data_IF_427637539937
#
_entry.id   IF_427637539937
#
_cell.length_a   1.000
_cell.length_b   1.000
_cell.length_c   1.000
_cell.angle_alpha   90.00
_cell.angle_beta   90.00
_cell.angle_gamma   90.00
#
_symmetry.space_group_name_H-M   'P 1'
#
loop_
_entity.id
_entity.type
_entity.pdbx_description
1 polymer ?
#
# COMPACT_ATOMS: atom_id res chain seq x y z
N UNK A 1 -5.84 27.90 16.90
CA UNK A 1 -7.31 27.99 15.82
C UNK A 1 -6.41 28.13 14.36
N UNK A 2 -6.22 27.36 13.59
CA UNK A 2 -6.17 27.72 12.25
C UNK A 2 -6.73 28.94 11.44
N UNK A 3 -6.32 29.45 11.07
CA UNK A 3 -7.01 30.49 10.37
C UNK A 3 -7.98 29.62 8.73
N UNK A 4 -9.12 30.01 8.63
CA UNK A 4 -9.90 29.32 7.89
C UNK A 4 -8.91 29.65 6.15
N UNK A 5 -8.81 30.63 6.03
CA UNK A 5 -8.13 31.22 4.76
C UNK A 5 -6.74 30.10 4.52
N UNK A 6 -5.58 29.94 5.24
CA UNK A 6 -4.55 28.82 5.86
C UNK A 6 -5.42 27.41 5.60
N UNK A 7 -6.56 27.22 6.26
CA UNK A 7 -7.12 25.94 5.84
C UNK A 7 -7.05 25.50 4.38
N UNK A 8 -7.73 26.46 3.51
CA UNK A 8 -8.35 26.54 2.23
C UNK A 8 -7.21 26.38 1.27
N UNK A 9 -6.20 27.12 1.51
CA UNK A 9 -5.03 27.30 0.93
C UNK A 9 -4.30 25.53 1.14
N UNK A 10 -4.33 25.40 2.28
CA UNK A 10 -3.81 23.90 2.50
C UNK A 10 -4.17 22.52 1.85
N UNK A 11 -5.23 22.73 1.78
CA UNK A 11 -6.23 21.49 0.80
C UNK A 11 -6.11 22.12 -0.40
N UNK A 12 -5.98 23.05 -1.26
CA UNK A 12 -5.48 23.82 -2.28
C UNK A 12 -4.15 23.32 -2.89
N UNK A 13 -3.69 23.07 -2.19
CA UNK A 13 -2.02 22.51 -2.82
C UNK A 13 -1.95 21.13 -2.62
N UNK A 14 -2.74 20.72 -1.65
CA UNK A 14 -2.82 19.06 -1.40
C UNK A 14 -4.01 18.91 -2.52
N UNK A 15 -4.87 19.43 -3.03
CA UNK A 15 -5.50 18.82 -4.31
C UNK A 15 -4.88 18.80 -5.41
N UNK A 16 -4.22 20.30 -5.56
CA UNK A 16 -2.92 20.28 -6.91
C UNK A 16 -1.63 20.03 -6.54
N UNK A 17 -0.79 19.32 -6.01
CA UNK A 17 0.11 17.92 -5.43
C UNK A 17 -0.07 17.12 -5.89
N UNK A 18 -1.57 16.55 -5.54
CA UNK A 18 -1.91 15.00 -5.25
C UNK A 18 -2.15 15.39 -7.51
N UNK A 19 -3.08 16.37 -8.11
CA UNK A 19 -3.30 15.94 -9.38
C UNK A 19 -2.00 16.32 -10.15
N UNK A 20 -1.12 16.81 -9.99
CA UNK A 20 0.14 16.68 -10.34
C UNK A 20 1.07 14.99 -10.48
N UNK A 21 1.32 14.48 -9.04
CA UNK A 21 1.66 13.34 -8.83
C UNK A 21 0.81 12.27 -9.47
N UNK A 22 -0.64 12.60 -9.82
CA UNK A 22 -1.48 11.17 -10.28
C UNK A 22 -1.46 11.51 -11.25
N UNK A 23 -0.99 12.69 -12.45
CA UNK A 23 -0.93 13.18 -13.99
C UNK A 23 0.38 12.46 -14.38
N UNK A 24 1.31 12.59 -13.52
CA UNK A 24 2.45 11.91 -13.64
C UNK A 24 2.80 10.29 -13.14
N UNK A 25 1.83 10.20 -12.44
CA UNK A 25 2.21 8.42 -12.47
C UNK A 25 1.06 7.77 -13.75
N UNK A 26 0.23 8.26 -14.29
CA UNK A 26 -0.60 7.84 -15.39
C UNK A 26 0.44 8.28 -16.49
N UNK A 27 0.84 9.57 -16.92
CA UNK A 27 1.59 9.89 -18.16
C UNK A 27 3.20 9.38 -18.12
N UNK A 28 3.36 8.56 -16.95
CA UNK A 28 4.84 8.10 -17.11
C UNK A 28 4.83 6.29 -17.86
N UNK A 29 5.87 6.45 -19.43
CA UNK A 29 5.28 5.49 -20.02
C UNK A 29 6.14 4.05 -19.73
N UNK A 30 5.20 2.83 -19.46
CA UNK A 30 5.78 1.52 -19.54
C UNK A 30 6.64 0.93 -20.47
N UNK A 31 7.87 1.21 -20.57
CA UNK A 31 8.73 0.61 -21.29
C UNK A 31 8.59 -0.86 -20.88
N UNK A 32 8.63 -2.28 -21.61
CA UNK A 32 8.93 -2.83 -21.01
C UNK A 32 10.75 -2.80 -21.61
N UNK A 33 11.22 -3.72 -20.45
CA UNK A 33 12.75 -3.57 -20.98
C UNK A 33 13.10 -4.34 -22.32
N UNK A 34 14.38 -4.34 -23.10
CA UNK A 34 14.41 -5.25 -24.06
C UNK A 34 15.70 -6.14 -23.02
N UNK A 35 15.08 -7.41 -22.97
CA UNK A 35 15.23 -8.51 -21.93
C UNK A 35 15.71 -9.34 -23.29
N UNK A 36 16.68 -10.10 -23.77
CA UNK A 36 16.78 -11.33 -24.46
C UNK A 36 16.80 -12.39 -23.78
N UNK A 37 16.53 -12.77 -22.34
CA UNK A 37 16.65 -13.36 -21.42
C UNK A 37 17.59 -14.19 -20.82
N UNK A 38 19.46 -13.64 -21.64
CA UNK A 38 20.25 -13.70 -21.07
C UNK A 38 21.63 -12.16 -20.80
N UNK A 39 21.31 -11.89 -21.95
CA UNK A 39 22.28 -10.20 -21.74
C UNK A 39 22.07 -9.76 -20.38
N UNK A 40 20.56 -9.47 -20.37
CA UNK A 40 20.40 -8.72 -19.37
C UNK A 40 20.60 -9.53 -18.02
N UNK A 41 19.88 -10.65 -17.73
CA UNK A 41 20.39 -11.81 -16.92
C UNK A 41 21.38 -11.40 -16.00
N UNK A 42 22.99 -11.25 -17.09
CA UNK A 42 24.30 -11.41 -17.29
C UNK A 42 24.92 -9.62 -16.71
N UNK A 43 24.69 -9.52 -17.09
CA UNK A 43 24.69 -7.92 -16.27
C UNK A 43 24.46 -7.67 -15.23
N UNK A 44 23.06 -7.95 -15.23
CA UNK A 44 22.37 -7.48 -13.62
C UNK A 44 23.25 -8.35 -12.56
N UNK A 45 23.67 -9.81 -12.63
CA UNK A 45 24.18 -10.69 -11.58
C UNK A 45 25.47 -10.06 -11.41
N UNK A 46 26.19 -9.79 -12.70
CA UNK A 46 27.73 -9.22 -12.47
C UNK A 46 27.68 -8.30 -12.46
N UNK A 47 26.86 -7.10 -12.09
CA UNK A 47 26.52 -6.08 -11.13
C UNK A 47 26.55 -6.19 -9.60
N UNK A 48 26.53 -7.65 -9.14
CA UNK A 48 25.98 -7.67 -7.71
C UNK A 48 24.31 -6.92 -7.17
N UNK A 49 23.38 -7.34 -8.26
CA UNK A 49 22.18 -6.18 -8.14
C UNK A 49 21.22 -7.48 -8.40
N UNK A 50 20.27 -7.33 -7.26
CA UNK A 50 18.97 -8.70 -7.58
C UNK A 50 18.15 -8.46 -9.01
N UNK A 51 17.96 -9.89 -9.68
CA UNK A 51 17.47 -9.62 -10.93
C UNK A 51 16.46 -10.42 -10.34
N UNK A 52 15.21 -9.70 -10.73
CA UNK A 52 13.78 -9.72 -10.98
C UNK A 52 13.23 -10.52 -11.72
N UNK A 53 12.19 -11.45 -11.46
CA UNK A 53 11.29 -11.67 -12.53
C UNK A 53 9.91 -12.65 -12.70
N UNK A 54 8.99 -11.82 -12.86
CA UNK A 54 7.76 -12.06 -12.73
C UNK A 54 7.55 -13.73 -13.79
N UNK A 55 6.77 -14.53 -13.48
CA UNK A 55 6.60 -16.00 -14.02
C UNK A 55 4.64 -15.70 -13.83
N UNK A 56 4.38 -16.26 -15.18
CA UNK A 56 2.88 -16.69 -14.89
C UNK A 56 2.32 -18.03 -14.13
N UNK A 57 1.90 -18.06 -13.25
CA UNK A 57 1.35 -19.42 -12.01
C UNK A 57 1.44 -19.80 -13.60
N UNK A 58 0.06 -20.28 -14.34
CA UNK A 58 -0.64 -21.19 -15.20
C UNK A 58 0.68 -21.64 -16.06
N UNK A 59 1.75 -20.88 -16.54
CA UNK A 59 2.86 -21.44 -17.44
C UNK A 59 4.13 -22.33 -16.70
N UNK A 60 4.03 -22.41 -15.60
CA UNK A 60 5.49 -23.06 -14.81
C UNK A 60 4.88 -24.29 -13.85
N UNK A 61 3.90 -23.55 -12.99
CA UNK A 61 3.34 -24.12 -11.64
C UNK A 61 1.71 -25.26 -11.96
N UNK A 62 1.79 -26.12 -11.19
CA UNK A 62 0.55 -26.58 -11.02
C UNK A 62 0.02 -26.13 -9.74
N UNK A 63 -1.32 -25.85 -9.75
CA UNK A 63 -2.06 -25.06 -8.68
C UNK A 63 -1.68 -25.52 -7.58
N UNK A 64 -1.52 -27.41 -7.24
CA UNK A 64 -1.21 -27.82 -6.26
C UNK A 64 0.35 -27.61 -5.66
N UNK A 65 1.14 -26.95 -5.98
CA UNK A 65 2.53 -26.58 -5.72
C UNK A 65 2.35 -25.30 -5.33
N UNK A 66 1.42 -24.44 -5.28
CA UNK A 66 1.60 -22.54 -4.87
C UNK A 66 0.56 -22.92 -3.88
N UNK A 67 0.68 -22.16 -2.97
CA UNK A 67 -0.69 -22.00 -1.76
C UNK A 67 -0.40 -20.64 -1.63
N UNK A 68 -1.29 -19.75 -1.82
CA UNK A 68 -1.30 -18.49 -1.51
C UNK A 68 -2.30 -17.66 -0.06
N UNK A 69 -0.77 -17.05 0.58
CA UNK A 69 -1.02 -16.75 2.06
C UNK A 69 -2.01 -15.82 2.20
N UNK A 70 -2.04 -14.49 1.10
CA UNK A 70 -3.19 -13.62 1.61
C UNK A 70 -4.71 -13.89 0.96
N UNK A 71 -5.66 -14.13 1.78
CA UNK A 71 -6.98 -13.79 1.05
C UNK A 71 -7.56 -15.26 0.60
N UNK A 72 -6.51 -16.51 0.50
CA UNK A 72 -6.58 -17.85 -0.35
C UNK A 72 -7.45 -17.46 -1.87
N UNK A 73 -6.91 -16.29 -1.94
CA UNK A 73 -7.24 -16.02 -3.85
C UNK A 73 -5.83 -16.38 -4.98
N UNK A 74 -6.62 -17.14 -5.90
CA UNK A 74 -5.16 -17.47 -6.83
C UNK A 74 -4.98 -16.52 -7.47
N UNK A 75 -3.70 -15.75 -7.38
CA UNK A 75 -3.35 -14.87 -8.24
C UNK A 75 -2.54 -15.51 -9.41
N UNK A 76 -2.48 -14.54 -10.50
CA UNK A 76 -2.21 -15.36 -12.09
C UNK A 76 -0.77 -15.32 -12.39
N UNK A 77 0.05 -14.61 -10.91
CA UNK A 77 1.53 -14.25 -11.58
C UNK A 77 2.22 -14.73 -9.92
N UNK A 78 3.38 -15.12 -9.97
CA UNK A 78 4.13 -14.74 -8.83
C UNK A 78 5.46 -13.77 -9.29
N UNK A 79 6.62 -13.12 -8.24
CA UNK A 79 7.78 -12.80 -8.46
C UNK A 79 9.06 -13.55 -7.87
N UNK A 80 9.68 -13.86 -8.90
CA UNK A 80 11.04 -14.47 -7.98
C UNK A 80 12.21 -13.18 -8.12
N UNK A 81 13.04 -12.96 -7.24
CA UNK A 81 13.36 -12.47 -6.78
C UNK A 81 15.44 -13.29 -6.66
N UNK A 82 16.46 -12.93 -7.68
CA UNK A 82 17.61 -13.61 -7.89
C UNK A 82 18.83 -12.86 -7.30
N UNK A 83 19.86 -13.18 -6.05
CA UNK A 83 20.64 -12.61 -6.14
C UNK A 83 22.06 -13.46 -5.85
N UNK A 84 23.09 -12.95 -6.65
CA UNK A 84 24.23 -13.92 -6.14
C UNK A 84 25.27 -12.66 -5.44
N UNK A 85 25.06 -13.45 -4.25
CA UNK A 85 26.33 -13.04 -3.14
C UNK A 85 27.65 -13.54 -3.90
N UNK A 86 28.89 -12.78 -4.36
CA UNK A 86 30.33 -12.86 -4.49
C UNK A 86 30.86 -13.18 -3.23
N UNK A 87 30.77 -12.71 -2.03
CA UNK A 87 31.47 -13.00 -0.75
C UNK A 87 31.42 -14.47 -0.32
N UNK A 88 29.97 -15.33 -0.12
CA UNK A 88 29.00 -16.19 0.32
C UNK A 88 29.95 -16.68 -0.87
N UNK A 89 29.44 -16.73 -2.39
CA UNK A 89 29.23 -18.08 -3.09
C UNK A 89 27.88 -18.56 -3.21
N UNK A 90 27.07 -17.50 -2.85
CA UNK A 90 25.78 -18.19 -2.38
C UNK A 90 24.63 -17.62 -3.57
N UNK A 91 23.75 -18.35 -3.92
CA UNK A 91 22.52 -17.55 -4.82
C UNK A 91 21.04 -17.79 -3.55
N UNK A 92 20.89 -16.47 -3.11
CA UNK A 92 19.93 -15.84 -2.51
C UNK A 92 18.60 -15.57 -3.64
N UNK A 93 17.29 -16.29 -2.98
CA UNK A 93 15.95 -16.35 -3.97
C UNK A 93 15.15 -15.60 -2.92
N UNK A 94 14.45 -15.07 -3.48
CA UNK A 94 13.32 -13.96 -2.45
C UNK A 94 13.76 -13.68 -1.44
N UNK A 95 15.34 -13.52 -1.11
CA UNK A 95 15.63 -13.03 0.39
C UNK A 95 15.78 -14.17 1.38
N UNK A 96 15.51 -15.47 1.07
CA UNK A 96 15.39 -16.45 1.93
C UNK A 96 17.17 -16.95 1.34
N UNK A 97 18.29 -17.24 2.35
CA UNK A 97 18.84 -18.29 1.43
C UNK A 97 18.92 -19.93 1.73
N UNK A 98 18.52 -20.36 0.52
CA UNK A 98 18.03 -21.85 0.22
C UNK A 98 19.18 -22.25 1.26
N UNK A 99 18.24 -23.03 2.28
CA UNK A 99 18.61 -24.14 3.13
C UNK A 99 19.54 -23.82 4.67
N UNK A 100 18.89 -24.52 5.88
CA UNK A 100 19.06 -23.49 7.45
C UNK A 100 20.46 -23.71 7.77
N UNK A 101 20.54 -22.59 8.09
CA UNK A 101 22.06 -22.13 8.62
C UNK A 101 23.27 -22.56 7.92
N UNK A 102 23.47 -23.31 6.59
CA UNK A 102 24.42 -23.12 6.13
C UNK A 102 24.47 -22.78 4.81
N UNK A 103 23.34 -22.35 4.39
CA UNK A 103 23.77 -21.75 3.14
C UNK A 103 23.77 -22.59 1.85
N UNK A 104 23.05 -22.56 0.47
CA UNK A 104 23.45 -22.98 -0.68
C UNK A 104 24.61 -21.98 -1.63
N UNK A 105 25.59 -23.10 -1.38
CA UNK A 105 27.20 -22.68 -1.93
C UNK A 105 26.89 -23.22 -3.37
N UNK A 106 26.67 -22.18 -4.41
CA UNK A 106 27.00 -22.55 -5.77
C UNK A 106 28.36 -23.42 -6.21
N UNK A 107 29.21 -23.43 -5.35
CA UNK A 107 30.63 -24.48 -5.52
C UNK A 107 30.69 -25.82 -5.24
N UNK A 108 30.00 -26.32 -3.76
CA UNK A 108 29.86 -27.06 -3.48
C UNK A 108 28.18 -27.75 -3.20
N UNK A 109 27.47 -28.42 -4.03
CA UNK A 109 26.16 -29.65 -3.17
C UNK A 109 26.58 -29.87 -1.87
N UNK A 110 26.01 -29.53 -0.96
CA UNK A 110 26.07 -30.34 0.58
C UNK A 110 26.61 -31.63 0.64
N UNK A 111 27.63 -31.72 1.63
CA UNK A 111 28.55 -32.91 1.75
C UNK A 111 27.91 -34.37 1.77
N UNK A 112 26.59 -34.18 1.82
CA UNK A 112 25.48 -35.44 1.92
C UNK A 112 25.48 -36.07 1.06
N UNK A 113 25.09 -35.15 -0.35
CA UNK A 113 25.00 -35.51 -1.92
C UNK A 113 26.01 -35.88 -2.85
N UNK A 114 27.17 -36.33 -1.95
CA UNK A 114 28.63 -37.11 -3.18
C UNK A 114 28.07 -38.36 -4.15
N UNK A 115 26.90 -38.82 -4.24
CA UNK A 115 27.08 -40.34 -4.83
C UNK A 115 25.78 -40.34 -6.32
N UNK A 116 25.16 -39.18 -6.30
CA UNK A 116 24.56 -39.19 -7.52
C UNK A 116 24.76 -37.88 -8.88
N UNK A 117 25.26 -37.92 -10.02
CA UNK A 117 25.67 -37.21 -11.34
C UNK A 117 24.47 -35.91 -11.43
N UNK A 118 23.09 -36.45 -10.97
CA UNK A 118 21.87 -35.20 -11.26
C UNK A 118 21.12 -35.49 -9.94
N UNK A 119 21.61 -34.78 -8.63
CA UNK A 119 20.62 -34.89 -7.64
C UNK A 119 20.01 -33.72 -7.16
N UNK A 120 18.51 -33.87 -7.27
CA UNK A 120 17.52 -32.90 -7.22
C UNK A 120 17.59 -32.35 -5.90
N UNK A 121 17.49 -31.31 -5.51
CA UNK A 121 17.00 -30.65 -3.96
C UNK A 121 15.92 -29.97 -4.12
N UNK A 122 14.81 -30.52 -3.67
CA UNK A 122 13.83 -29.79 -3.18
C UNK A 122 13.84 -28.80 -2.31
N UNK A 123 13.79 -27.47 -2.53
CA UNK A 123 13.66 -26.49 -1.45
C UNK A 123 12.53 -26.37 -0.36
N UNK A 124 12.56 -26.04 0.42
CA UNK A 124 11.70 -25.86 1.34
C UNK A 124 10.68 -24.63 0.94
N UNK A 125 9.10 -24.80 1.08
CA UNK A 125 8.08 -23.10 0.46
C UNK A 125 8.92 -21.96 1.13
N UNK A 126 9.35 -21.37 -0.35
CA UNK A 126 9.97 -19.90 0.06
C UNK A 126 8.25 -18.74 -0.23
N UNK A 127 8.39 -17.74 0.12
CA UNK A 127 7.24 -16.71 0.08
C UNK A 127 8.00 -15.71 -0.82
N UNK A 128 7.28 -15.74 -1.96
CA UNK A 128 7.30 -15.10 -2.93
C UNK A 128 6.16 -13.93 -3.53
N UNK A 129 6.72 -12.78 -3.88
CA UNK A 129 5.30 -11.65 -4.13
C UNK A 129 4.30 -12.62 -5.22
N UNK A 130 3.24 -11.98 -5.30
CA UNK A 130 2.25 -12.52 -6.07
C UNK A 130 1.26 -11.43 -6.30
N UNK A 131 0.72 -11.16 -7.21
CA UNK A 131 -0.52 -10.21 -7.70
C UNK A 131 -0.48 -11.00 -9.55
N UNK A 132 -1.45 -9.57 -9.37
CA UNK A 132 -2.58 -10.08 -10.99
C UNK A 132 -1.99 -8.71 -11.43
N UNK A 133 -2.27 -8.29 -12.99
CA UNK A 133 -2.63 -7.51 -13.71
C UNK A 133 -2.90 -6.20 -13.91
N UNK A 134 -4.49 -6.61 -12.64
CA UNK A 134 -5.33 -5.97 -12.81
C UNK A 134 -5.47 -4.64 -11.43
N UNK A 135 -6.35 -4.14 -11.33
CA UNK A 135 -6.43 -2.96 -10.12
C UNK A 135 -5.84 -1.67 -10.50
N UNK A 136 -4.76 -1.20 -9.60
CA UNK A 136 -4.24 -0.17 -9.23
C UNK A 136 -3.39 0.22 -10.92
N UNK A 137 -3.30 -1.02 -11.48
CA UNK A 137 -2.31 -0.53 -13.00
C UNK A 137 -2.92 -0.28 -13.80
N UNK A 138 -2.63 0.20 -14.98
CA UNK A 138 -3.14 1.06 -16.03
C UNK A 138 -2.89 -0.23 -16.83
N UNK A 139 -3.41 -0.36 -17.89
CA UNK A 139 -3.90 -1.57 -18.93
C UNK A 139 -2.72 -1.36 -20.14
N UNK A 140 -1.87 -0.23 -19.74
CA UNK A 140 -0.89 -0.31 -20.60
C UNK A 140 0.66 -0.22 -19.84
N UNK A 141 0.56 -0.52 -18.14
CA UNK A 141 1.62 -0.97 -17.53
C UNK A 141 2.19 -2.64 -18.14
N UNK A 142 3.90 -2.76 -17.88
CA UNK A 142 4.41 -3.62 -18.31
C UNK A 142 4.11 -4.94 -17.33
N UNK A 143 3.68 -6.33 -17.86
CA UNK A 143 3.20 -7.22 -16.69
C UNK A 143 3.68 -7.16 -15.18
N UNK A 144 5.03 -6.79 -15.65
CA UNK A 144 6.18 -7.11 -14.03
C UNK A 144 5.89 -6.01 -13.25
N UNK A 145 5.68 -4.73 -13.73
CA UNK A 145 5.79 -3.33 -12.57
C UNK A 145 4.22 -3.61 -12.55
N UNK A 146 3.03 -4.26 -13.28
CA UNK A 146 1.72 -4.35 -12.72
C UNK A 146 1.34 -5.33 -11.38
N UNK A 147 2.18 -6.12 -11.40
CA UNK A 147 2.22 -7.55 -11.03
C UNK A 147 3.26 -7.34 -9.39
N UNK A 148 4.00 -6.38 -9.27
CA UNK A 148 4.89 -5.94 -8.07
C UNK A 148 4.44 -4.47 -7.63
N UNK A 149 3.62 -3.72 -8.30
CA UNK A 149 3.25 -2.94 -7.46
C UNK A 149 1.98 -3.55 -6.80
N UNK A 150 1.06 -4.39 -7.50
CA UNK A 150 -0.09 -5.17 -6.76
C UNK A 150 0.22 -5.58 -5.33
N UNK A 151 1.31 -6.64 -5.74
CA UNK A 151 2.05 -6.98 -4.40
C UNK A 151 2.51 -5.53 -3.17
N UNK A 152 2.67 -5.05 -4.21
CA UNK A 152 3.13 -3.60 -2.60
C UNK A 152 2.14 -2.86 -1.82
N UNK A 153 1.06 -2.70 -2.76
CA UNK A 153 0.08 -2.60 -1.89
C UNK A 153 -0.92 -3.23 -1.27
N UNK A 154 -1.54 -4.38 -1.89
CA UNK A 154 -1.41 -5.95 -1.15
C UNK A 154 -1.17 -6.85 -0.01
N UNK A 155 0.38 -6.66 -0.16
CA UNK A 155 0.95 -7.74 0.18
C UNK A 155 0.93 -8.82 0.07
N UNK A 156 0.54 -9.49 -0.90
CA UNK A 156 -0.49 -10.88 -1.26
C UNK A 156 1.34 -11.80 -2.01
N UNK A 157 1.21 -12.53 -1.03
CA UNK A 157 2.36 -13.23 -1.41
C UNK A 157 2.02 -15.09 -1.83
N UNK A 158 2.80 -15.70 -2.19
CA UNK A 158 2.54 -17.61 -2.54
C UNK A 158 3.95 -17.83 -1.51
N UNK A 159 3.30 -19.19 -1.23
CA UNK A 159 4.47 -20.06 -1.10
C UNK A 159 4.45 -20.98 -2.33
N UNK A 160 5.85 -20.91 -2.72
CA UNK A 160 5.90 -21.82 -3.50
C UNK A 160 7.48 -22.93 -3.49
N UNK A 161 7.57 -23.91 -3.48
CA UNK A 161 8.57 -24.91 -3.54
C UNK A 161 9.08 -25.06 -4.98
N UNK A 162 10.56 -24.99 -4.98
CA UNK A 162 11.46 -25.31 -6.13
C UNK A 162 12.12 -26.02 -6.24
N UNK A 163 12.83 -26.90 -6.96
CA UNK A 163 13.83 -27.65 -7.40
C UNK A 163 14.78 -27.14 -7.93
N UNK A 164 15.99 -27.19 -7.11
CA UNK A 164 17.21 -26.88 -7.59
C UNK A 164 18.02 -28.30 -8.35
N UNK A 165 18.68 -28.16 -9.29
CA UNK A 165 19.63 -29.30 -9.84
C UNK A 165 20.97 -28.93 -10.09
N UNK A 166 22.06 -29.33 -9.89
CA UNK A 166 23.37 -29.35 -10.09
C UNK A 166 24.18 -30.14 -11.09
N UNK A 167 24.36 -29.14 -12.50
CA UNK A 167 24.85 -29.39 -13.27
C UNK A 167 25.96 -29.38 -13.44
N UNK A 168 27.44 -29.79 -14.61
CA UNK A 168 28.62 -29.49 -15.23
C UNK A 168 29.47 -30.03 -14.10
N UNK A 169 28.94 -30.68 -12.96
CA UNK A 169 30.06 -31.34 -11.92
C UNK A 169 30.08 -29.88 -10.47
N UNK A 170 29.05 -29.64 -10.59
CA UNK A 170 28.53 -28.49 -9.17
C UNK A 170 28.75 -26.68 -10.02
N UNK A 171 29.13 -26.82 -11.30
CA UNK A 171 29.26 -25.32 -12.11
C UNK A 171 28.10 -24.81 -12.35
N UNK A 172 26.98 -25.22 -12.97
CA UNK A 172 25.64 -24.86 -13.46
C UNK A 172 24.87 -25.13 -11.98
N UNK A 173 23.70 -24.18 -12.02
CA UNK A 173 22.67 -24.40 -11.20
C UNK A 173 21.42 -24.03 -11.90
N UNK A 174 20.95 -24.89 -11.97
CA UNK A 174 19.10 -24.62 -12.62
C UNK A 174 18.46 -25.04 -11.94
N UNK A 175 17.15 -24.37 -11.97
CA UNK A 175 16.16 -24.48 -11.22
C UNK A 175 14.86 -24.15 -12.10
N UNK A 176 13.67 -24.96 -11.47
CA UNK A 176 12.24 -25.66 -11.50
C UNK A 176 11.77 -25.34 -10.47
N UNK A 177 10.20 -25.20 -10.97
CA UNK A 177 8.93 -25.62 -10.07
C UNK A 177 9.14 -26.86 -9.56
N UNK A 178 8.70 -26.96 -8.56
CA UNK A 178 8.74 -27.98 -7.35
C UNK A 178 7.72 -29.22 -8.31
N UNK A 179 8.27 -30.30 -8.65
CA UNK A 179 7.31 -31.74 -9.19
C UNK A 179 7.08 -31.25 -10.54
N UNK A 180 7.24 -30.57 -11.72
CA UNK A 180 7.41 -30.19 -12.86
C UNK A 180 8.40 -31.34 -13.65
N UNK A 181 8.27 -31.12 -15.05
CA UNK A 181 8.76 -32.14 -15.85
C UNK A 181 9.83 -31.22 -16.23
N UNK A 182 11.65 -31.15 -16.27
CA UNK A 182 12.80 -31.36 -16.47
C UNK A 182 12.71 -31.02 -17.89
N UNK A 183 11.68 -30.13 -18.58
CA UNK A 183 11.54 -29.40 -20.16
C UNK A 183 12.14 -28.24 -19.95
N UNK A 184 12.73 -27.83 -20.86
CA UNK A 184 13.48 -26.77 -21.15
C UNK A 184 12.31 -25.11 -21.42
N UNK A 185 11.43 -25.75 -20.84
CA UNK A 185 10.13 -24.70 -21.24
C UNK A 185 9.78 -24.26 -19.67
N UNK A 186 10.35 -25.19 -18.71
CA UNK A 186 9.78 -25.08 -17.26
C UNK A 186 10.75 -24.63 -16.73
N UNK A 187 11.92 -24.43 -17.44
CA UNK A 187 13.07 -23.81 -16.75
C UNK A 187 12.96 -22.58 -16.08
N UNK A 188 13.18 -21.89 -14.63
CA UNK A 188 12.99 -20.68 -14.02
C UNK A 188 14.31 -19.70 -14.25
N UNK A 189 15.04 -20.10 -13.44
CA UNK A 189 16.35 -19.52 -14.42
C UNK A 189 17.77 -21.09 -14.26
N UNK A 190 18.52 -20.43 -15.12
CA UNK A 190 19.95 -21.30 -14.78
C UNK A 190 20.89 -20.23 -14.79
N UNK A 191 22.00 -20.66 -14.06
CA UNK A 191 23.28 -20.06 -13.82
C UNK A 191 24.66 -21.01 -14.27
N UNK A 192 25.58 -20.46 -14.80
CA UNK A 192 27.17 -21.23 -14.93
C UNK A 192 27.92 -20.30 -14.07
N UNK A 193 28.51 -20.38 -13.57
CA UNK A 193 29.51 -19.72 -12.94
C UNK A 193 30.92 -20.65 -13.41
N UNK A 194 32.59 -19.77 -13.37
CA UNK A 194 33.78 -19.64 -13.56
C UNK A 194 34.11 -19.77 -11.65
N UNK A 195 34.50 -20.85 -11.28
CA UNK A 195 34.85 -20.83 -9.98
C UNK A 195 36.29 -20.68 -9.69
N UNK A 196 37.30 -20.63 -10.72
CA UNK A 196 38.53 -20.80 -11.06
C UNK A 196 38.84 -18.74 -11.57
N UNK A 197 37.84 -18.03 -11.62
CA UNK A 197 37.89 -16.75 -12.11
C UNK A 197 38.52 -16.03 -10.89
N UNK A 198 39.72 -15.54 -11.33
CA UNK A 198 40.33 -14.89 -10.24
C UNK A 198 40.06 -13.26 -10.75
N UNK A 199 39.20 -12.45 -12.00
CA UNK A 199 38.41 -11.28 -11.93
C UNK A 199 37.27 -11.42 -11.49
N UNK A 200 36.83 -10.67 -10.72
CA UNK A 200 35.27 -10.50 -10.51
C UNK A 200 34.29 -10.44 -12.01
N UNK A 201 34.75 -10.11 -13.05
CA UNK A 201 33.81 -9.97 -13.82
C UNK A 201 33.51 -11.61 -14.89
N UNK A 202 34.67 -12.24 -14.38
CA UNK A 202 35.00 -13.40 -14.79
C UNK A 202 33.71 -14.71 -14.34
N UNK A 203 33.37 -14.33 -13.14
CA UNK A 203 33.16 -15.05 -12.32
C UNK A 203 31.47 -15.48 -12.63
N UNK A 204 30.59 -15.09 -13.50
CA UNK A 204 29.46 -15.53 -14.37
C UNK A 204 29.70 -15.60 -15.48
N UNK A 205 29.80 -16.70 -15.92
CA UNK A 205 30.22 -17.46 -17.41
C UNK A 205 28.43 -17.11 -17.90
N UNK A 206 27.52 -17.61 -17.70
CA UNK A 206 26.29 -17.63 -18.77
C UNK A 206 24.83 -17.67 -17.50
N UNK A 207 24.12 -16.80 -17.38
CA UNK A 207 22.87 -16.81 -16.79
C UNK A 207 21.88 -16.68 -17.65
N UNK A 208 20.55 -17.59 -17.93
CA UNK A 208 19.41 -17.37 -18.70
C UNK A 208 18.07 -17.58 -17.58
N UNK A 209 17.09 -16.75 -18.42
CA UNK A 209 16.32 -16.79 -18.04
C UNK A 209 15.43 -16.70 -19.32
N UNK A 210 13.62 -17.66 -18.83
CA UNK A 210 12.69 -17.75 -20.16
C UNK A 210 12.42 -16.18 -20.57
N UNK A 211 12.28 -16.34 -22.00
CA UNK A 211 12.10 -15.04 -22.69
C UNK A 211 10.33 -14.73 -22.54
N UNK A 212 10.06 -13.49 -22.58
CA UNK A 212 9.30 -12.91 -22.99
C UNK A 212 8.36 -13.54 -23.98
N UNK A 213 6.84 -13.95 -23.59
CA UNK A 213 6.11 -13.22 -22.52
C UNK A 213 6.21 -14.29 -21.28
N UNK A 214 7.02 -15.70 -21.70
CA UNK A 214 7.00 -16.65 -20.54
C UNK A 214 7.76 -16.20 -19.42
N UNK A 215 8.15 -14.87 -19.44
CA UNK A 215 8.72 -14.03 -17.58
C UNK A 215 9.34 -12.73 -17.85
N UNK A 216 8.63 -11.63 -17.55
CA UNK A 216 8.71 -10.45 -17.51
C UNK A 216 9.84 -9.69 -16.81
N UNK A 217 10.52 -8.89 -16.98
CA UNK A 217 11.04 -7.78 -16.20
C UNK A 217 10.58 -6.55 -15.55
N UNK A 218 11.04 -6.00 -14.51
CA UNK A 218 10.47 -4.51 -14.27
C UNK A 218 10.87 -3.70 -15.20
N UNK A 219 9.99 -2.59 -15.07
CA UNK A 219 10.83 -1.48 -16.21
C UNK A 219 11.87 -0.96 -15.39
N UNK A 220 12.70 0.30 -15.70
CA UNK A 220 13.49 1.10 -15.86
C UNK A 220 13.05 2.19 -14.84
N UNK A 221 11.56 2.28 -15.26
CA UNK A 221 11.12 3.70 -14.29
C UNK A 221 9.95 2.93 -13.25
N UNK A 222 10.26 1.31 -12.88
CA UNK A 222 9.36 0.76 -11.75
C UNK A 222 9.48 1.52 -10.58
N UNK A 223 10.87 2.16 -10.22
CA UNK A 223 11.22 2.41 -8.72
C UNK A 223 10.41 4.09 -8.86
N UNK A 224 10.71 4.78 -9.74
CA UNK A 224 9.89 6.34 -9.94
C UNK A 224 8.35 5.64 -9.59
N UNK A 225 7.77 4.82 -10.47
CA UNK A 225 6.19 4.78 -10.24
C UNK A 225 6.16 4.11 -8.43
N UNK A 226 7.05 3.31 -7.50
CA UNK A 226 6.80 3.49 -6.85
C UNK A 226 6.78 4.34 -5.83
N UNK A 227 7.29 5.52 -6.00
CA UNK A 227 7.97 6.65 -5.12
C UNK A 227 6.65 7.37 -5.25
N UNK A 228 5.99 7.89 -6.83
CA UNK A 228 4.87 8.17 -6.62
C UNK A 228 3.93 7.42 -6.12
N UNK A 229 3.54 6.31 -5.97
CA UNK A 229 2.62 5.57 -5.40
C UNK A 229 2.75 6.28 -3.79
N UNK A 230 3.96 5.63 -3.50
CA UNK A 230 4.13 6.06 -2.23
C UNK A 230 3.68 7.37 -1.82
N UNK A 231 3.71 8.45 -2.24
CA UNK A 231 3.57 9.82 -2.12
C UNK A 231 2.16 10.02 -2.40
N UNK A 232 1.48 9.71 -3.47
CA UNK A 232 0.31 9.94 -3.81
C UNK A 232 -1.03 9.49 -2.89
N UNK A 233 -0.26 8.13 -1.92
CA UNK A 233 -1.63 7.41 -1.49
C UNK A 233 -2.16 8.25 0.16
N UNK A 234 -1.43 8.73 0.59
CA UNK A 234 -1.20 9.76 1.55
C UNK A 234 -1.78 10.82 1.72
N UNK A 235 -1.76 11.60 0.28
CA UNK A 235 -2.46 12.98 -0.10
C UNK A 235 -3.62 12.47 -0.65
N UNK A 236 -4.16 11.04 -1.09
CA UNK A 236 -5.60 11.06 -1.60
C UNK A 236 -5.96 10.34 -0.39
N UNK A 237 -5.26 10.13 1.26
CA UNK A 237 -6.30 10.03 2.20
C UNK A 237 -6.68 11.43 2.69
N UNK A 238 -5.94 12.55 3.01
CA UNK A 238 -6.05 13.81 3.18
C UNK A 238 -6.92 14.49 2.20
N UNK A 239 -6.88 14.20 0.97
CA UNK A 239 -7.56 14.64 -0.21
C UNK A 239 -9.22 14.12 -0.46
N UNK A 240 -9.51 12.89 -0.15
CA UNK A 240 -10.81 12.19 0.31
C UNK A 240 -11.22 12.50 1.73
N UNK A 241 -10.68 12.51 2.58
CA UNK A 241 -10.64 12.71 3.96
C UNK A 241 -11.41 14.49 3.92
N UNK A 242 -11.05 15.42 3.03
CA UNK A 242 -11.09 16.93 3.32
C UNK A 242 -12.16 16.69 2.36
N UNK A 243 -12.89 16.11 0.75
CA UNK A 243 -13.91 16.36 0.93
C UNK A 243 -15.04 15.59 1.54
N UNK A 244 -15.47 14.20 2.18
CA UNK A 244 -15.96 13.62 2.69
C UNK A 244 -16.10 14.36 3.82
N UNK A 245 -15.74 15.21 4.69
CA UNK A 245 -15.80 16.42 5.71
C UNK A 245 -16.73 17.42 5.22
N UNK A 246 -16.57 17.75 3.79
CA UNK A 246 -16.93 18.65 3.74
C UNK A 246 -18.31 18.46 2.86
N UNK A 247 -18.79 17.47 2.30
CA UNK A 247 -20.14 17.00 1.87
C UNK A 247 -20.64 16.70 3.19
N UNK A 248 -20.10 16.12 4.38
CA UNK A 248 -20.80 15.79 5.47
C UNK A 248 -21.35 17.18 5.96
N UNK A 249 -20.63 17.91 6.14
CA UNK A 249 -21.10 19.17 6.70
C UNK A 249 -22.11 19.86 5.82
N UNK A 250 -21.66 20.11 4.34
CA UNK A 250 -22.76 20.50 3.30
C UNK A 250 -24.14 19.71 3.41
N UNK A 251 -24.05 18.10 3.67
CA UNK A 251 -25.52 17.16 3.84
C UNK A 251 -26.24 17.53 5.03
N UNK A 252 -25.49 18.19 6.42
CA UNK A 252 -25.69 17.89 7.70
C UNK A 252 -26.51 19.54 7.35
N UNK A 253 -25.69 20.56 7.64
CA UNK A 253 -26.22 21.68 7.17
C UNK A 253 -27.77 21.81 6.02
N UNK A 254 -28.15 21.04 4.86
CA UNK A 254 -29.39 21.06 3.85
C UNK A 254 -30.35 20.41 4.87
N UNK A 255 -29.63 19.19 5.58
CA UNK A 255 -30.85 18.48 6.52
C UNK A 255 -31.09 19.26 7.64
N UNK A 256 -30.50 19.94 7.89
CA UNK A 256 -30.86 21.05 9.46
C UNK A 256 -31.74 22.09 8.70
N UNK A 257 -31.77 22.86 7.96
CA UNK A 257 -32.41 23.07 6.86
C UNK A 257 -33.98 22.94 6.43
N UNK A 258 -33.82 21.71 5.98
CA UNK A 258 -34.68 21.08 5.82
C UNK A 258 -36.02 20.84 7.01
N UNK A 259 -35.27 20.17 7.77
CA UNK A 259 -35.86 19.87 9.05
C UNK A 259 -36.72 21.36 9.60
N UNK A 260 -35.89 22.24 9.83
CA UNK A 260 -36.04 23.45 10.08
C UNK A 260 -37.84 24.38 9.10
N UNK A 261 -37.33 24.17 8.22
CA UNK A 261 -38.18 24.78 6.97
C UNK A 261 -39.88 23.57 7.23
N UNK A 262 -39.77 22.51 7.74
CA UNK A 262 -40.83 21.79 7.50
C UNK A 262 -41.50 22.45 9.18
N UNK A 263 -40.58 21.95 10.51
CA UNK A 263 -41.38 22.66 11.37
C UNK A 263 -41.56 24.12 11.54
N UNK A 264 -41.01 24.80 10.25
CA UNK A 264 -41.67 26.46 10.04
C UNK A 264 -43.19 26.53 9.81
N UNK A 265 -43.30 25.63 8.57
CA UNK A 265 -44.58 25.31 7.91
C UNK A 265 -45.65 24.19 8.77
N UNK A 266 -45.36 23.32 9.68
CA UNK A 266 -46.32 22.87 10.62
C UNK A 266 -46.70 23.80 11.11
N UNK A 267 -45.80 24.26 11.69
CA UNK A 267 -46.12 25.88 13.07
C UNK A 267 -47.07 26.66 12.56
N UNK A 268 -46.89 26.99 11.09
CA UNK A 268 -48.13 27.89 10.10
C UNK A 268 -49.07 27.43 10.05
N UNK A 269 -49.54 25.92 9.29
CA UNK A 269 -50.27 25.31 9.12
C UNK A 269 -51.20 25.00 10.18
N UNK A 270 -50.49 24.46 11.70
CA UNK A 270 -51.41 24.43 12.61
C UNK A 270 -52.22 26.05 13.30
N UNK A 271 -51.07 27.01 12.99
CA UNK A 271 -51.54 28.57 13.56
C UNK A 271 -52.83 28.70 12.56
N UNK A 272 -52.70 28.31 11.36
CA UNK A 272 -53.73 28.61 10.02
C UNK A 272 -55.55 27.69 10.33
N UNK A 273 -54.78 26.49 11.07
CA UNK A 273 -56.10 25.65 11.37
C UNK A 273 -56.81 26.19 12.83
N UNK A 274 -56.16 26.34 13.73
CA UNK A 274 -56.73 27.29 14.94
C UNK A 274 -56.71 28.69 14.58
N UNK A 275 -56.24 29.32 14.15
CA UNK A 275 -56.73 31.11 14.20
C UNK A 275 -57.36 31.36 12.72
N UNK A 276 -57.24 30.85 11.77
CA UNK A 276 -58.12 30.87 10.63
C UNK A 276 -57.09 31.91 9.77
N UNK A 277 -57.55 32.06 8.44
CA UNK A 277 -56.22 32.98 7.53
C UNK A 277 -56.03 34.14 7.97
N UNK A 278 -54.51 34.27 8.46
CA UNK A 278 -53.77 35.56 8.62
C UNK A 278 -53.77 36.34 7.61
N UNK A 279 -53.83 37.75 7.99
CA UNK A 279 -53.69 38.57 7.08
C UNK A 279 -52.29 38.66 6.77
N UNK A 280 -51.94 38.27 5.43
CA UNK A 280 -50.15 38.31 5.68
C UNK A 280 -49.60 39.82 5.58
N UNK A 281 -49.98 40.69 6.07
CA UNK A 281 -49.38 41.92 6.72
C UNK A 281 -49.29 42.22 8.15
N UNK A 282 -49.65 41.43 9.18
CA UNK A 282 -49.66 41.30 10.70
C UNK A 282 -48.86 40.63 10.74
N UNK A 283 -48.61 39.18 10.37
CA UNK A 283 -47.55 38.29 10.25
C UNK A 283 -46.72 38.86 9.89
N UNK A 284 -45.77 39.08 8.75
CA UNK A 284 -44.69 39.32 8.29
C UNK A 284 -44.29 40.44 9.22
N UNK A 285 -45.23 41.71 10.22
CA UNK A 285 -44.57 42.75 11.50
C UNK A 285 -44.52 42.09 12.10
N UNK A 286 -45.26 41.10 12.86
CA UNK A 286 -45.10 40.34 14.44
C UNK A 286 -43.80 39.59 14.18
N UNK A 287 -43.47 38.78 12.74
CA UNK A 287 -41.60 38.20 12.85
C UNK A 287 -40.94 38.90 12.65
N UNK A 288 -41.07 39.95 11.84
CA UNK A 288 -40.00 41.11 12.10
C UNK A 288 -39.91 41.81 13.61
N UNK A 289 -40.64 41.67 14.13
CA UNK A 289 -41.10 42.69 15.58
C UNK A 289 -40.26 41.59 16.12
N UNK A 290 -40.83 40.39 16.08
CA UNK A 290 -39.97 39.14 17.12
C UNK A 290 -38.41 38.87 16.91
N UNK A 291 -37.80 38.94 15.65
CA UNK A 291 -36.55 38.67 14.89
C UNK A 291 -35.99 39.94 15.46
N UNK A 292 -36.48 41.38 15.09
CA UNK A 292 -35.62 42.21 16.09
C UNK A 292 -35.63 42.10 17.62
N UNK A 293 -36.54 42.23 18.70
CA UNK A 293 -36.85 41.81 19.62
C UNK A 293 -35.31 40.61 20.18
N UNK A 294 -35.28 40.00 19.12
CA UNK A 294 -34.23 38.63 19.47
C UNK A 294 -32.84 38.97 19.16
N UNK A 295 -32.99 39.73 18.25
CA UNK A 295 -31.30 40.47 17.68
C UNK A 295 -30.99 41.62 18.77
N UNK A 296 -31.73 42.31 19.15
CA UNK A 296 -31.65 43.18 20.07
C UNK A 296 -31.27 42.64 21.67
N UNK A 297 -31.94 41.22 22.26
CA UNK A 297 -31.65 40.26 23.01
C UNK A 297 -30.36 40.05 22.91
N UNK A 298 -29.69 39.55 21.69
CA UNK A 298 -28.25 38.46 21.29
C UNK A 298 -27.43 40.32 21.53
N UNK A 299 -27.94 41.23 21.23
CA UNK A 299 -26.54 41.96 20.78
C UNK A 299 -26.60 42.78 22.75
N UNK A 300 -27.27 42.90 22.90
CA UNK A 300 -27.60 43.66 24.44
C UNK A 300 -26.24 42.19 25.68
N UNK A 301 -26.94 41.18 25.14
CA UNK A 301 -26.10 39.66 25.95
C UNK A 301 -24.48 39.84 25.53
N UNK A 302 -24.13 40.55 23.78
CA UNK A 302 -22.88 40.66 23.28
C UNK A 302 -22.05 41.94 24.29
N UNK A 303 -23.22 43.05 24.26
CA UNK A 303 -22.62 43.90 25.03
C UNK A 303 -22.76 44.38 26.73
N UNK A 304 -22.81 43.30 27.18
CA UNK A 304 -22.63 43.06 28.63
C UNK A 304 -21.32 42.43 28.85
N UNK A 305 -20.59 43.25 28.75
CA UNK A 305 -18.88 43.81 29.57
C UNK A 305 -19.34 42.76 30.87
N UNK A 306 -18.56 41.81 31.32
CA UNK A 306 -18.00 41.57 32.60
C UNK A 306 -18.03 42.65 33.93
N UNK A 307 -19.10 43.10 34.20
CA UNK A 307 -19.31 44.36 35.25
C UNK A 307 -18.77 43.89 36.27
N UNK A 308 -18.00 44.06 36.82
CA UNK A 308 -17.33 43.96 38.37
C UNK A 308 -18.58 43.52 39.28
N UNK A 309 -18.97 42.88 39.08
CA UNK A 309 -19.95 41.95 40.56
C UNK A 309 -19.03 41.61 41.76
N UNK A 310 -18.52 42.40 43.02
CA UNK A 310 -17.83 42.40 44.03
C UNK A 310 -18.24 40.94 44.46
N UNK A 311 -16.85 40.42 45.41
CA UNK A 311 -16.48 40.87 46.75
C UNK A 311 -17.65 41.60 47.58
N UNK A 312 -18.27 39.86 48.33
CA UNK A 312 -19.20 39.89 49.27
C UNK A 312 -19.67 39.12 49.27
N UNK A 313 -19.44 37.69 49.53
CA UNK A 313 -19.95 36.45 50.24
C UNK A 313 -18.79 36.16 51.64
N UNK A 314 -19.15 35.99 52.60
CA UNK A 314 -18.59 35.73 53.28
C UNK A 314 -18.40 34.39 53.55
N UNK A 315 -17.37 34.59 53.90
CA UNK A 315 -17.11 32.35 54.98
C UNK A 315 -17.89 32.19 55.97
N UNK A 316 -18.66 31.28 55.74
CA UNK A 316 -18.93 29.91 57.36
C UNK A 316 -17.50 29.14 57.64
N UNK A 317 -17.54 29.64 58.74
CA UNK A 317 -15.80 28.44 59.28
C UNK A 317 -16.60 26.78 58.94
N UNK A 318 -16.51 25.97 58.46
CA UNK A 318 -16.00 24.70 58.74
C UNK A 318 -14.97 24.15 58.47
N UNK A 319 -14.41 23.62 59.67
CA UNK A 319 -14.46 22.76 60.53
C UNK A 319 -13.41 21.42 60.70
N UNK A 320 -12.86 21.61 61.40
CA UNK A 320 -11.32 20.36 61.49
C UNK A 320 -12.18 18.94 61.81
N UNK A 321 -11.51 18.55 60.15
CA UNK A 321 -12.20 16.53 60.59
C UNK A 321 -10.68 15.78 60.24
N UNK A 322 -9.87 15.42 60.99
CA UNK A 322 -8.74 14.89 61.14
C UNK A 322 -9.12 13.73 60.47
N UNK A 323 -8.36 13.16 59.75
CA UNK A 323 -8.38 11.31 59.31
C UNK A 323 -7.68 10.54 58.91
N UNK A 324 -6.48 10.64 59.53
CA UNK A 324 -5.42 9.35 59.23
C UNK A 324 -6.03 8.27 58.06
N UNK A 325 -4.71 7.62 57.72
CA UNK A 325 -4.47 6.44 57.37
C UNK A 325 -4.36 6.21 55.62
N UNK A 326 -3.22 5.54 55.50
CA UNK A 326 -1.98 5.03 55.39
C UNK A 326 -2.93 3.70 54.91
N UNK A 327 -1.78 2.92 53.67
CA UNK A 327 -1.66 1.87 52.98
C UNK A 327 -1.78 1.95 51.70
N UNK A 328 -0.96 2.03 50.46
CA UNK A 328 0.13 0.51 49.94
C UNK A 328 -0.52 -0.27 48.76
N UNK A 329 -0.44 0.30 47.83
CA UNK A 329 1.12 -0.51 47.08
C UNK A 329 -0.09 -1.29 45.99
N UNK A 330 0.51 -1.56 44.89
CA UNK A 330 0.04 -2.39 43.58
C UNK A 330 0.85 -1.83 42.20
#
# INVERSE_FOLDING_TARGET
MLRPRTVLRLVSYAAISWLVLAMLYIGLPSFSRNDDGTGYAISVLKSGRTLTRVYGVQDFFSNADIEFTTNNEPRQNIALKFRLDRASNALFICGTTCVPSDGVLLTRPPELMKHYDDERLTMTPISVPAGDTDGISLPWFDTADAVLMYHFIHRDSALVTLDLIYGGGGRELNIWPAGASQDHKKLLFSVTINVEAENDDDFILEASVPRSPLSSTPSPIYELRLVLLTCLAPLTIIFMGAIMGAMFIISTALSLLFRSFWVVAFSLLIRWLYKGRPPMDEFVQEVANDLRGLADKVQNWRNKEPSNRGKDEEQPSLGHEKSDSSSAAG
#
